data_IF_888477321698
#
_entry.id   IF_888477321698
#
_cell.length_a   1.000
_cell.length_b   1.000
_cell.length_c   1.000
_cell.angle_alpha   90.00
_cell.angle_beta   90.00
_cell.angle_gamma   90.00
#
_symmetry.space_group_name_H-M   'P 1'
#
loop_
_entity.id
_entity.type
_entity.pdbx_description
1 polymer ?
#
# COMPACT_ATOMS: atom_id res chain seq x y z
N UNK A 1 2.91 -0.90 6.60
CA UNK A 1 2.68 -2.44 6.09
C UNK A 1 3.76 -2.69 4.83
N UNK A 2 4.28 -2.26 4.37
CA UNK A 2 4.64 -3.19 3.35
C UNK A 2 5.93 -3.92 3.51
N UNK A 3 6.49 -3.01 4.59
CA UNK A 3 7.88 -2.94 4.95
C UNK A 3 7.68 -3.86 6.24
N UNK A 4 7.01 -4.17 7.01
CA UNK A 4 6.77 -5.29 7.77
C UNK A 4 6.22 -6.71 7.02
N UNK A 5 5.57 -6.30 6.30
CA UNK A 5 4.99 -7.36 5.19
C UNK A 5 6.61 -8.61 4.55
N UNK A 6 7.42 -7.59 3.86
CA UNK A 6 8.65 -7.98 3.42
C UNK A 6 9.45 -8.66 4.47
N UNK A 7 9.69 -8.34 5.46
CA UNK A 7 10.29 -8.45 6.47
C UNK A 7 9.74 -9.75 6.93
N UNK A 8 8.48 -10.03 7.40
CA UNK A 8 7.77 -11.27 8.29
C UNK A 8 8.08 -12.29 6.75
N UNK A 9 8.08 -12.25 5.74
CA UNK A 9 7.54 -12.81 4.63
C UNK A 9 9.15 -13.88 3.99
N UNK A 10 10.55 -12.78 3.97
CA UNK A 10 11.92 -13.12 4.26
C UNK A 10 11.88 -13.58 5.13
N UNK A 11 11.58 -13.40 6.78
CA UNK A 11 11.95 -14.52 7.54
C UNK A 11 11.41 -15.92 8.05
N UNK A 12 10.16 -15.52 6.71
CA UNK A 12 9.38 -17.00 6.77
C UNK A 12 10.14 -18.15 5.79
N UNK A 13 11.44 -17.27 4.63
CA UNK A 13 11.78 -18.07 4.19
C UNK A 13 11.01 -17.93 2.49
N UNK A 14 10.37 -17.17 2.16
CA UNK A 14 9.97 -16.41 0.60
C UNK A 14 11.37 -15.71 0.29
N UNK A 15 11.37 -15.97 -0.87
CA UNK A 15 11.94 -15.23 -2.07
C UNK A 15 11.22 -13.62 -2.42
N UNK A 16 11.42 -12.46 -1.61
CA UNK A 16 10.85 -11.66 -1.67
C UNK A 16 11.49 -10.18 -2.25
N UNK A 17 10.55 -9.75 -3.32
CA UNK A 17 10.83 -8.41 -4.60
C UNK A 17 10.03 -7.62 -3.92
N UNK A 18 10.63 -6.47 -3.60
CA UNK A 18 10.37 -5.20 -3.04
C UNK A 18 10.10 -4.19 -4.21
N UNK A 19 9.14 -3.45 -3.81
CA UNK A 19 9.42 -2.39 -5.01
C UNK A 19 8.36 -1.05 -4.19
N UNK A 20 8.84 -0.16 -4.41
CA UNK A 20 8.40 1.39 -3.70
C UNK A 20 9.11 2.11 -4.64
N UNK A 21 7.91 3.22 -5.05
CA UNK A 21 8.44 4.26 -5.54
C UNK A 21 9.43 5.75 -5.11
N UNK A 22 10.02 5.43 -3.88
CA UNK A 22 10.11 6.50 -2.62
C UNK A 22 9.99 7.82 -3.10
N UNK A 23 8.84 8.05 -3.29
CA UNK A 23 8.16 9.55 -3.76
C UNK A 23 8.27 10.28 -2.24
N UNK A 24 8.29 12.05 -2.64
CA UNK A 24 8.73 12.71 -1.20
C UNK A 24 7.53 13.23 -0.73
N UNK A 25 5.91 12.32 -0.78
CA UNK A 25 4.70 12.68 -0.10
C UNK A 25 4.88 12.99 0.89
N UNK A 26 5.75 12.04 2.18
CA UNK A 26 6.45 12.52 3.27
C UNK A 26 7.78 12.36 3.08
N UNK A 27 8.56 12.47 4.40
CA UNK A 27 9.88 12.78 4.01
C UNK A 27 10.43 11.49 3.99
N UNK A 28 11.58 11.53 2.82
CA UNK A 28 11.47 10.20 2.29
C UNK A 28 12.81 9.27 3.47
N UNK A 29 13.09 10.52 4.04
CA UNK A 29 14.23 9.52 5.12
C UNK A 29 13.97 8.25 5.70
N UNK A 30 12.69 8.33 6.35
CA UNK A 30 11.81 7.38 6.42
C UNK A 30 11.64 5.84 5.77
N UNK A 31 11.16 5.88 4.93
CA UNK A 31 11.62 5.16 3.71
C UNK A 31 13.03 4.40 3.74
N UNK A 32 13.93 5.43 3.46
CA UNK A 32 15.97 4.90 3.52
C UNK A 32 15.77 4.21 4.85
N UNK A 33 15.62 4.79 6.30
CA UNK A 33 15.56 4.11 6.97
C UNK A 33 15.18 2.83 7.23
N UNK A 34 13.61 2.43 6.90
CA UNK A 34 13.02 1.19 6.46
C UNK A 34 13.75 0.20 5.65
N UNK A 35 14.19 0.72 4.38
CA UNK A 35 15.18 0.25 3.56
C UNK A 35 16.51 -0.33 4.26
N UNK A 36 16.89 0.47 4.99
CA UNK A 36 18.14 0.08 5.88
C UNK A 36 18.23 -0.67 6.94
N UNK A 37 17.07 -0.79 7.74
CA UNK A 37 16.75 -2.15 8.57
C UNK A 37 16.11 -3.32 7.74
N UNK A 38 15.97 -3.22 6.52
CA UNK A 38 15.74 -4.68 5.56
C UNK A 38 17.02 -5.01 4.98
N UNK A 39 18.25 -4.30 4.97
CA UNK A 39 19.24 -4.28 4.85
C UNK A 39 19.85 -4.23 3.19
N UNK A 40 19.03 -2.62 2.87
CA UNK A 40 19.27 -2.29 1.27
C UNK A 40 20.15 -1.10 1.65
N UNK A 41 20.73 -0.51 1.51
CA UNK A 41 21.56 0.55 1.76
C UNK A 41 21.13 1.84 0.58
N UNK A 42 20.92 3.07 1.01
CA UNK A 42 20.62 3.82 0.35
C UNK A 42 21.36 4.25 -1.32
N UNK A 43 22.54 4.11 -0.61
CA UNK A 43 23.81 4.07 -1.55
C UNK A 43 23.79 3.26 -2.97
N UNK A 44 23.38 2.08 -2.95
CA UNK A 44 23.14 1.45 -3.80
C UNK A 44 21.63 1.69 -4.33
N UNK A 45 20.91 2.12 -4.03
CA UNK A 45 19.36 2.03 -4.57
C UNK A 45 19.53 3.31 -6.08
N UNK A 46 19.16 2.76 -6.90
CA UNK A 46 18.88 3.56 -8.47
C UNK A 46 17.41 3.09 -8.66
N UNK A 47 16.97 4.11 -9.94
CA UNK A 47 15.43 3.41 -10.42
C UNK A 47 15.83 2.92 -11.69
N UNK A 48 15.20 1.84 -11.55
CA UNK A 48 15.05 0.41 -12.27
C UNK A 48 16.23 -0.63 -12.17
N UNK A 49 17.22 -0.21 -11.12
CA UNK A 49 18.48 -1.13 -10.16
C UNK A 49 18.10 -1.74 -9.27
N UNK A 50 18.54 -3.11 -9.59
CA UNK A 50 18.12 -4.32 -8.27
C UNK A 50 19.08 -4.20 -7.21
N UNK A 51 18.77 -4.12 -6.21
CA UNK A 51 19.57 -4.16 -4.96
C UNK A 51 19.42 -5.17 -4.03
N UNK A 52 20.33 -6.44 -3.93
CA UNK A 52 20.25 -7.28 -2.66
C UNK A 52 19.84 -6.95 -1.55
N UNK A 53 19.45 -6.99 -0.43
CA UNK A 53 19.70 -7.47 0.76
C UNK A 53 20.84 -7.82 1.70
N UNK A 54 21.50 -7.42 2.17
CA UNK A 54 22.65 -7.52 3.22
C UNK A 54 22.55 -8.45 4.46
N UNK A 55 20.83 -8.11 4.65
CA UNK A 55 20.62 -9.16 5.58
C UNK A 55 19.57 -10.59 5.74
N UNK A 56 19.18 -10.14 4.33
CA UNK A 56 17.91 -11.44 3.88
C UNK A 56 18.83 -11.76 2.89
N UNK A 57 19.19 -13.11 2.59
CA UNK A 57 19.97 -13.04 1.52
C UNK A 57 18.71 -13.77 0.55
N UNK A 58 17.15 -13.96 0.76
CA UNK A 58 15.85 -14.26 0.06
C UNK A 58 15.01 -12.76 -0.14
N UNK A 59 15.67 -11.39 -0.22
CA UNK A 59 15.23 -10.33 -0.51
C UNK A 59 15.57 -9.52 -0.91
N UNK A 60 15.35 -8.76 -2.18
CA UNK A 60 15.61 -7.97 -3.26
C UNK A 60 14.97 -6.80 -3.36
N UNK A 61 15.40 -5.24 -3.56
CA UNK A 61 14.27 -4.23 -3.45
C UNK A 61 15.18 -3.62 -5.42
N UNK A 62 14.34 -3.23 -5.55
CA UNK A 62 13.95 -1.91 -6.74
C UNK A 62 13.11 -0.55 -6.27
N UNK A 63 13.92 0.45 -6.27
CA UNK A 63 13.21 1.59 -7.04
C UNK A 63 11.83 1.87 -8.18
N UNK A 64 10.90 1.76 -8.12
CA UNK A 64 10.26 2.05 -9.93
C UNK A 64 8.44 2.04 -9.13
N UNK A 65 8.25 3.13 -10.21
CA UNK A 65 6.91 3.58 -10.45
C UNK A 65 5.94 2.17 -10.85
N UNK A 66 4.69 2.17 -10.19
CA UNK A 66 3.86 1.89 -11.15
C UNK A 66 3.58 1.91 -12.24
N UNK A 67 3.49 3.08 -12.66
CA UNK A 67 3.18 3.89 -13.61
C UNK A 67 4.09 3.75 -14.95
N UNK A 68 5.18 3.37 -14.41
CA UNK A 68 6.22 2.59 -15.54
C UNK A 68 5.66 1.54 -15.70
N UNK A 69 5.00 1.30 -16.96
CA UNK A 69 4.71 -0.09 -17.60
C UNK A 69 5.75 -1.02 -17.84
N UNK A 70 6.57 -0.11 -18.67
CA UNK A 70 7.84 -1.02 -19.30
C UNK A 70 8.11 -1.92 -18.39
N UNK A 71 8.72 -1.16 -17.57
CA UNK A 71 10.15 -1.35 -16.66
C UNK A 71 9.33 -2.63 -15.39
N UNK A 72 8.00 -2.24 -15.10
CA UNK A 72 7.37 -3.14 -14.29
C UNK A 72 6.94 -4.57 -15.12
N UNK A 73 6.37 -4.29 -16.81
CA UNK A 73 6.13 -5.94 -17.26
C UNK A 73 7.89 -6.62 -17.69
N UNK A 74 9.20 -6.03 -17.28
CA UNK A 74 10.42 -6.28 -17.41
C UNK A 74 10.53 -7.05 -16.04
N UNK A 75 10.11 -6.67 -15.08
CA UNK A 75 10.37 -7.59 -13.63
C UNK A 75 9.39 -8.64 -13.51
N UNK A 76 8.06 -8.04 -13.74
CA UNK A 76 7.22 -9.46 -13.81
C UNK A 76 7.38 -10.82 -14.57
N UNK A 77 7.92 -10.30 -15.91
CA UNK A 77 8.37 -11.01 -16.46
C UNK A 77 9.96 -12.04 -16.24
N UNK A 78 10.85 -11.31 -15.86
CA UNK A 78 11.95 -11.78 -15.25
C UNK A 78 11.96 -12.82 -14.28
N UNK A 79 11.24 -12.08 -13.28
CA UNK A 79 11.23 -12.96 -11.79
C UNK A 79 10.11 -14.30 -11.80
N UNK A 80 9.10 -14.11 -12.62
CA UNK A 80 8.13 -15.27 -12.66
C UNK A 80 7.46 -15.42 -11.35
N UNK A 81 6.95 -14.33 -10.76
CA UNK A 81 6.16 -14.30 -9.53
C UNK A 81 5.04 -15.39 -9.11
N UNK A 82 5.29 -15.97 -7.66
CA UNK A 82 3.97 -16.88 -7.83
C UNK A 82 2.36 -16.32 -7.37
N UNK A 83 3.10 -14.85 -6.41
CA UNK A 83 2.12 -14.04 -5.82
C UNK A 83 2.30 -12.43 -6.05
N UNK A 84 1.71 -11.89 -6.30
CA UNK A 84 1.97 -10.21 -5.76
C UNK A 84 1.12 -9.41 -4.52
N UNK A 85 1.38 -8.67 -3.89
CA UNK A 85 0.83 -8.11 -3.15
C UNK A 85 1.21 -6.32 -2.96
N UNK A 86 -0.07 -5.94 -3.80
CA UNK A 86 0.62 -4.43 -4.32
C UNK A 86 -0.67 -3.89 -2.70
N UNK A 87 0.34 -3.01 -2.18
CA UNK A 87 -0.16 -2.42 -1.23
C UNK A 87 0.33 -0.52 -1.33
N UNK A 88 0.98 -0.73 -2.76
CA UNK A 88 1.26 0.45 -2.81
C UNK A 88 0.09 1.43 -3.56
N UNK A 89 -0.14 2.87 -3.08
CA UNK A 89 -0.76 3.82 -3.73
C UNK A 89 -0.88 5.19 -3.09
N UNK A 90 -0.53 6.29 -4.25
CA UNK A 90 -0.91 7.19 -3.41
C UNK A 90 -2.15 7.68 -2.45
N UNK A 91 -1.81 7.67 -0.89
CA UNK A 91 -2.93 7.47 0.28
C UNK A 91 -2.76 8.73 0.39
N UNK A 92 -3.78 9.00 1.42
CA UNK A 92 -4.15 10.15 2.22
C UNK A 92 -5.40 11.31 1.57
N UNK A 93 -6.62 10.83 2.36
CA UNK A 93 -8.04 11.81 1.99
C UNK A 93 -7.34 12.67 1.71
N UNK A 94 -6.95 14.05 2.56
CA UNK A 94 -7.02 15.42 2.06
C UNK A 94 -6.29 15.52 0.82
N UNK A 95 -5.34 15.29 0.95
CA UNK A 95 -4.26 15.41 -0.04
C UNK A 95 -4.94 15.04 -1.73
N UNK A 96 -5.63 14.25 -1.62
CA UNK A 96 -6.31 14.03 -2.99
C UNK A 96 -7.24 15.29 -2.85
N UNK A 97 -7.28 15.95 -2.57
CA UNK A 97 -7.70 17.09 -2.88
C UNK A 97 -6.88 18.95 -3.73
N UNK A 98 -5.70 18.38 -2.97
CA UNK A 98 -4.28 19.21 -3.55
C UNK A 98 -4.03 18.60 -4.98
N UNK A 99 -3.21 17.32 -4.68
CA UNK A 99 -3.20 16.64 -5.73
C UNK A 99 -4.02 15.32 -6.34
N UNK A 100 -5.07 15.32 -7.27
CA UNK A 100 -5.50 14.51 -7.71
C UNK A 100 -5.16 13.56 -8.57
N UNK A 101 -4.37 13.98 -9.66
CA UNK A 101 -3.54 13.42 -10.43
C UNK A 101 -2.45 12.19 -9.96
N UNK A 102 -1.97 12.54 -8.86
CA UNK A 102 -1.01 11.33 -8.16
C UNK A 102 -1.99 10.39 -7.70
N UNK A 103 -3.34 10.35 -7.65
CA UNK A 103 -4.22 9.64 -7.16
C UNK A 103 -4.03 8.62 -8.78
N UNK A 104 -5.04 9.30 -9.69
CA UNK A 104 -5.35 8.36 -10.64
C UNK A 104 -4.04 7.62 -11.94
N UNK A 105 -2.73 8.17 -11.00
CA UNK A 105 -1.88 7.78 -11.62
C UNK A 105 -1.32 6.82 -11.45
N UNK A 106 -0.87 6.83 -9.61
CA UNK A 106 -0.07 5.40 -9.14
C UNK A 106 -1.71 4.56 -8.86
N UNK A 107 -3.16 5.04 -8.18
CA UNK A 107 -4.02 3.82 -7.70
C UNK A 107 -4.85 3.24 -8.87
N UNK A 108 -5.21 4.26 -10.13
CA UNK A 108 -5.82 3.85 -11.06
C UNK A 108 -5.17 2.82 -12.14
N UNK A 109 -4.23 3.86 -12.87
CA UNK A 109 -3.26 3.83 -13.97
C UNK A 109 -1.93 2.40 -13.70
N UNK A 110 -1.19 3.30 -12.27
CA UNK A 110 -0.54 1.88 -11.36
C UNK A 110 -1.06 0.54 -11.71
N UNK A 111 -2.58 0.86 -10.71
CA UNK A 111 -3.19 -0.91 -10.41
C UNK A 111 -3.78 -1.99 -12.00
N UNK A 112 -3.84 -1.09 -12.98
CA UNK A 112 -4.24 -1.40 -13.59
C UNK A 112 -2.88 -2.32 -14.74
N UNK A 113 -1.84 -1.33 -14.52
CA UNK A 113 -0.78 -2.44 -14.82
C UNK A 113 -0.16 -3.43 -14.41
N UNK A 114 -0.56 -3.56 -12.51
CA UNK A 114 -0.44 -4.51 -11.55
C UNK A 114 -1.29 -5.39 -12.91
N UNK A 115 -2.84 -5.72 -13.00
CA UNK A 115 -3.23 -6.02 -13.01
C UNK A 115 -2.94 -7.04 -14.48
N UNK A 116 -2.70 -6.35 -15.57
CA UNK A 116 -2.46 -6.48 -16.89
C UNK A 116 -1.21 -7.19 -16.55
N UNK A 117 0.48 -7.00 -15.80
CA UNK A 117 0.94 -7.51 -15.37
C UNK A 117 0.90 -8.83 -14.79
N UNK A 118 0.08 -9.24 -14.13
CA UNK A 118 -0.44 -10.38 -13.32
C UNK A 118 -0.79 -11.31 -14.74
N UNK A 119 -1.78 -10.83 -15.27
CA UNK A 119 -2.86 -11.57 -16.12
C UNK A 119 -1.78 -11.71 -17.66
N UNK A 120 -0.73 -11.15 -18.18
CA UNK A 120 0.21 -11.55 -19.18
C UNK A 120 1.58 -12.41 -18.88
N UNK A 121 2.04 -12.64 -17.49
CA UNK A 121 3.17 -13.29 -16.81
C UNK A 121 2.34 -14.66 -15.44
N UNK A 122 0.98 -14.72 -15.78
CA UNK A 122 0.18 -15.84 -15.05
C UNK A 122 0.60 -15.35 -13.92
N UNK A 123 0.39 -14.05 -13.21
CA UNK A 123 0.13 -14.84 -11.61
C UNK A 123 -0.75 -14.91 -11.07
N UNK A 124 -1.28 -15.90 -10.78
CA UNK A 124 -2.88 -16.38 -10.53
C UNK A 124 -3.07 -16.04 -8.66
N UNK A 125 -2.29 -15.14 -8.39
CA UNK A 125 -2.37 -14.93 -6.70
C UNK A 125 -2.24 -13.48 -6.62
N UNK A 126 -3.29 -12.42 -6.60
CA UNK A 126 -3.00 -11.17 -6.15
C UNK A 126 -3.81 -10.81 -4.95
N UNK A 127 -3.03 -10.17 -3.80
CA UNK A 127 -3.04 -9.44 -2.92
C UNK A 127 -3.28 -7.84 -3.12
N UNK A 128 -4.21 -7.39 -2.49
CA UNK A 128 -4.04 -5.89 -2.71
C UNK A 128 -4.82 -4.67 -1.60
N UNK A 129 -3.96 -3.45 -1.27
CA UNK A 129 -5.12 -2.56 -0.42
C UNK A 129 -5.70 -1.95 -0.93
N UNK A 130 -7.02 -2.50 -0.52
CA UNK A 130 -8.32 -1.41 -0.59
C UNK A 130 -8.48 -0.49 0.83
N UNK A 131 -9.31 0.11 1.03
CA UNK A 131 -9.23 0.92 2.20
C UNK A 131 -10.89 1.07 2.98
N UNK A 132 -10.93 1.26 4.60
CA UNK A 132 -12.57 1.42 4.99
C UNK A 132 -12.91 2.34 4.52
N UNK A 133 -12.29 3.53 3.73
CA UNK A 133 -12.57 4.67 2.74
C UNK A 133 -13.67 4.34 1.97
N UNK A 134 -13.85 3.12 1.33
CA UNK A 134 -14.92 2.57 0.13
C UNK A 134 -15.50 2.97 0.95
N UNK A 135 -16.12 2.85 2.21
CA UNK A 135 -17.75 2.69 2.91
C UNK A 135 -18.38 4.05 2.72
N UNK A 136 -17.65 5.32 2.88
CA UNK A 136 -18.15 6.62 2.56
C UNK A 136 -19.19 7.21 3.45
N UNK A 137 -20.31 7.17 2.94
CA UNK A 137 -22.02 7.52 3.65
C UNK A 137 -22.16 6.64 4.41
N UNK A 138 -21.82 5.00 4.91
CA UNK A 138 -22.38 4.32 5.71
C UNK A 138 -22.44 5.19 6.76
N UNK A 139 -23.60 4.48 7.71
CA UNK A 139 -23.97 4.90 9.13
C UNK A 139 -24.01 3.61 9.69
N UNK A 140 -24.30 2.42 9.42
CA UNK A 140 -24.91 1.15 9.88
C UNK A 140 -22.89 0.82 10.32
N UNK A 141 -23.07 0.69 11.37
CA UNK A 141 -21.66 -0.13 12.19
C UNK A 141 -22.02 -1.39 13.28
N UNK A 142 -21.07 -2.41 13.19
CA UNK A 142 -19.80 -2.62 12.54
C UNK A 142 -20.01 -2.28 10.86
N UNK A 143 -18.83 -1.49 10.16
CA UNK A 143 -19.31 -2.26 8.72
C UNK A 143 -19.40 -3.62 8.85
N UNK A 144 -19.68 -4.14 7.13
CA UNK A 144 -19.71 -5.34 6.67
C UNK A 144 -18.97 -4.87 5.01
N UNK A 145 -18.51 -6.65 5.17
CA UNK A 145 -18.08 -7.01 3.66
C UNK A 145 -19.58 -6.57 2.62
N UNK A 146 -20.26 -6.84 2.97
CA UNK A 146 -21.71 -7.01 2.22
C UNK A 146 -22.42 -5.20 1.77
N UNK A 147 -21.37 -4.85 2.52
CA UNK A 147 -22.54 -3.26 2.68
C UNK A 147 -22.07 -2.64 1.62
N UNK A 148 -22.97 -1.84 0.77
CA UNK A 148 -22.87 -1.53 -0.29
C UNK A 148 -22.07 0.16 -0.23
N UNK A 149 -20.86 -0.09 -1.20
CA UNK A 149 -19.53 0.91 -1.14
C UNK A 149 -20.19 1.88 -2.27
N UNK A 150 -20.85 2.29 -2.52
CA UNK A 150 -21.00 3.33 -4.08
C UNK A 150 -21.10 4.51 -3.80
N UNK A 151 -20.70 4.78 -2.77
CA UNK A 151 -20.70 6.65 -2.27
C UNK A 151 -19.79 6.94 -1.44
N UNK A 152 -18.11 7.26 -2.28
CA UNK A 152 -17.09 7.48 -2.00
C UNK A 152 -17.57 8.59 -1.60
N UNK A 153 -17.08 9.61 -0.31
CA UNK A 153 -16.99 11.00 -0.57
C UNK A 153 -15.16 11.46 -0.31
N UNK A 154 -14.61 10.67 -0.95
CA UNK A 154 -12.98 11.59 -2.00
C UNK A 154 -12.79 10.74 -2.68
N UNK A 155 -11.89 11.46 -3.59
CA UNK A 155 -11.29 10.92 -4.72
C UNK A 155 -10.34 9.74 -4.65
N UNK A 156 -9.50 9.66 -3.35
CA UNK A 156 -8.87 8.31 -2.55
C UNK A 156 -9.70 7.33 -2.63
N UNK A 157 -10.93 7.28 -2.11
CA UNK A 157 -11.77 6.38 -1.65
C UNK A 157 -12.52 5.93 -2.74
N UNK A 158 -12.90 6.96 -3.98
CA UNK A 158 -13.06 6.44 -5.13
C UNK A 158 -12.53 5.64 -6.15
N UNK A 159 -10.51 6.19 -6.31
CA UNK A 159 -10.27 5.14 -6.71
C UNK A 159 -9.43 3.52 -5.95
N UNK A 160 -9.94 3.64 -4.97
CA UNK A 160 -9.97 2.35 -4.19
C UNK A 160 -11.33 1.80 -4.42
N UNK A 161 -12.23 1.80 -4.20
CA UNK A 161 -13.28 1.33 -5.06
C UNK A 161 -13.38 0.95 -6.33
N UNK A 162 -12.62 1.55 -7.45
CA UNK A 162 -12.26 1.32 -8.88
C UNK A 162 -11.49 0.15 -8.89
N UNK A 163 -10.09 -0.14 -7.76
CA UNK A 163 -9.73 -1.02 -7.93
C UNK A 163 -10.38 -2.67 -7.76
N UNK A 164 -10.85 -2.12 -6.99
CA UNK A 164 -11.91 -3.10 -6.20
C UNK A 164 -12.78 -4.04 -7.35
N UNK A 165 -13.16 -2.93 -8.55
CA UNK A 165 -14.52 -3.36 -9.56
C UNK A 165 -13.29 -3.85 -10.56
N UNK A 166 -12.19 -3.04 -10.72
CA UNK A 166 -11.00 -3.55 -12.05
C UNK A 166 -10.51 -5.08 -11.57
N UNK A 167 -10.29 -5.37 -10.04
CA UNK A 167 -9.75 -6.98 -9.66
C UNK A 167 -11.02 -7.93 -9.66
N UNK A 168 -12.05 -7.42 -9.49
CA UNK A 168 -13.64 -8.07 -9.38
C UNK A 168 -13.30 -9.10 -11.23
N UNK A 169 -13.54 -7.91 -12.14
CA UNK A 169 -13.41 -7.55 -13.61
C UNK A 169 -12.19 -8.94 -13.85
N UNK A 170 -11.09 -8.52 -13.71
CA UNK A 170 -9.94 -9.29 -14.01
C UNK A 170 -9.98 -10.55 -13.57
N UNK A 171 -10.68 -10.92 -12.08
CA UNK A 171 -11.04 -12.33 -11.43
C UNK A 171 -11.73 -13.20 -12.40
N UNK A 172 -12.41 -12.08 -12.65
CA UNK A 172 -14.03 -12.80 -13.55
C UNK A 172 -13.70 -13.33 -15.15
N UNK A 173 -12.90 -12.44 -15.26
CA UNK A 173 -12.18 -13.30 -17.42
C UNK A 173 -10.88 -13.67 -17.14
N UNK A 174 -10.18 -13.48 -16.38
CA UNK A 174 -9.20 -14.00 -16.78
C UNK A 174 -8.66 -15.12 -15.57
N UNK A 175 -9.27 -15.24 -14.45
CA UNK A 175 -9.30 -16.38 -13.28
C UNK A 175 -8.25 -15.98 -12.15
N UNK A 176 -8.19 -14.82 -12.69
CA UNK A 176 -6.80 -14.09 -11.35
C UNK A 176 -7.64 -14.20 -9.81
N UNK A 177 -6.95 -15.05 -9.07
CA UNK A 177 -7.89 -14.88 -7.24
C UNK A 177 -7.01 -13.25 -6.81
N UNK A 178 -7.65 -12.79 -6.79
CA UNK A 178 -8.03 -11.46 -6.69
C UNK A 178 -8.27 -11.47 -5.01
N UNK A 179 -7.73 -10.52 -3.55
CA UNK A 179 -8.19 -10.79 -2.15
C UNK A 179 -7.62 -8.76 -2.16
N UNK A 180 -9.00 -8.05 -1.97
CA UNK A 180 -9.03 -7.03 -1.55
C UNK A 180 -8.81 -6.79 -0.32
N UNK A 181 -8.30 -6.01 0.58
CA UNK A 181 -8.31 -5.77 1.93
C UNK A 181 -8.18 -4.28 1.99
N UNK A 182 -9.66 -4.06 2.94
CA UNK A 182 -10.41 -2.76 3.65
C UNK A 182 -9.74 -2.45 4.55
N UNK A 183 -7.80 -1.99 4.73
CA UNK A 183 -7.57 -1.41 5.58
C UNK A 183 -8.35 -0.28 6.76
N UNK A 184 -8.21 -0.36 7.85
CA UNK A 184 -8.76 0.50 8.70
C UNK A 184 -7.54 1.09 9.08
N UNK A 185 -7.75 2.00 10.04
CA UNK A 185 -6.53 2.70 10.82
C UNK A 185 -5.07 1.83 11.29
N UNK A 186 -4.42 1.37 10.54
CA UNK A 186 -3.08 0.51 10.65
C UNK A 186 -2.36 1.59 11.43
N UNK A 187 -1.77 0.83 13.07
CA UNK A 187 -0.71 1.70 13.84
C UNK A 187 0.16 0.66 14.10
N UNK A 188 1.22 1.32 14.82
CA UNK A 188 2.93 0.54 14.88
C UNK A 188 3.92 1.50 14.52
N UNK A 189 4.97 0.56 14.94
CA UNK A 189 6.44 0.65 14.66
C UNK A 189 6.66 1.51 13.09
N UNK A 190 7.22 2.12 12.77
CA UNK A 190 7.78 2.65 11.35
C UNK A 190 6.22 3.25 10.72
N UNK A 191 5.55 3.42 11.50
CA UNK A 191 4.24 4.35 10.61
C UNK A 191 4.45 5.22 10.32
N UNK A 192 3.49 6.12 9.44
CA UNK A 192 3.12 7.13 8.04
C UNK A 192 3.33 8.35 9.37
N UNK A 193 4.26 9.34 8.84
CA UNK A 193 3.82 10.54 9.92
C UNK A 193 2.78 11.38 9.51
N UNK A 194 1.95 11.19 8.23
CA UNK A 194 0.61 11.88 7.97
C UNK A 194 -0.24 11.65 8.96
N UNK A 195 -0.39 10.36 9.76
CA UNK A 195 -1.33 9.64 10.35
C UNK A 195 -1.64 10.67 12.04
N UNK A 196 -2.66 11.10 12.35
CA UNK A 196 -3.25 11.26 13.24
C UNK A 196 -2.79 10.90 14.97
N UNK A 197 -2.53 9.98 15.09
CA UNK A 197 -1.26 9.39 16.12
C UNK A 197 0.49 10.25 15.83
N UNK A 198 0.91 10.05 15.04
CA UNK A 198 2.28 10.40 15.07
C UNK A 198 1.79 11.58 15.07
N UNK A 199 1.00 12.77 14.35
CA UNK A 199 1.07 14.30 14.76
C UNK A 199 0.80 14.63 15.90
N UNK A 200 -0.10 13.89 16.88
CA UNK A 200 -0.11 13.91 18.24
C UNK A 200 0.58 13.64 19.35
N UNK A 201 1.18 12.65 18.96
CA UNK A 201 2.57 12.20 19.40
C UNK A 201 3.71 13.45 19.33
N UNK A 202 4.15 13.55 18.19
CA UNK A 202 5.28 14.60 17.81
C UNK A 202 4.71 16.13 18.39
N UNK A 203 3.26 16.43 18.04
CA UNK A 203 2.81 17.81 18.83
C UNK A 203 3.28 17.70 20.19
N UNK A 204 2.58 16.99 20.96
CA UNK A 204 2.80 17.24 22.62
C UNK A 204 3.88 16.48 22.81
N UNK A 205 5.47 16.22 22.07
CA UNK A 205 6.90 16.25 22.21
C UNK A 205 7.78 18.31 21.32
N UNK A 206 7.15 18.01 20.86
CA UNK A 206 7.43 19.76 20.47
C UNK A 206 6.61 21.02 21.30
N UNK A 207 5.84 20.53 22.25
CA UNK A 207 4.72 21.57 22.99
C UNK A 207 3.93 22.28 21.96
N UNK A 208 3.34 22.07 21.04
CA UNK A 208 2.40 22.27 19.94
C UNK A 208 1.24 22.13 19.88
N UNK A 209 0.34 23.15 20.10
CA UNK A 209 -1.61 22.96 19.42
C UNK A 209 -1.42 21.23 18.47
N UNK A 210 -2.43 20.71 18.96
CA UNK A 210 -3.00 19.38 18.04
C UNK A 210 -4.29 20.38 17.06
N UNK A 211 -4.56 19.53 15.56
CA UNK A 211 -6.13 20.50 15.36
C UNK A 211 -6.78 19.56 15.80
N UNK A 212 -7.66 19.71 15.91
CA UNK A 212 -9.14 18.85 17.07
C UNK A 212 -10.13 19.23 15.53
N UNK A 213 -10.29 18.24 14.62
CA UNK A 213 -11.49 18.09 13.35
C UNK A 213 -12.69 17.52 14.12
N UNK A 214 -13.92 17.87 13.52
CA UNK A 214 -15.47 17.45 13.94
C UNK A 214 -15.30 17.82 15.39
N UNK A 215 -14.51 19.11 16.29
CA UNK A 215 -14.85 18.78 17.67
C UNK A 215 -14.43 17.58 18.68
N UNK A 216 -13.45 16.52 17.96
CA UNK A 216 -13.23 15.53 18.75
C UNK A 216 -14.20 14.56 18.38
N UNK A 217 -15.45 14.49 17.84
CA UNK A 217 -16.65 13.59 17.84
C UNK A 217 -16.60 12.55 16.94
N UNK A 218 -15.24 12.16 16.90
CA UNK A 218 -14.79 11.04 15.94
C UNK A 218 -14.28 9.78 16.38
N UNK A 219 -14.93 8.84 15.84
CA UNK A 219 -14.65 7.33 16.27
C UNK A 219 -13.82 6.80 14.84
N UNK A 220 -12.65 5.88 15.56
CA UNK A 220 -11.88 5.11 14.69
C UNK A 220 -11.37 3.74 14.88
N UNK A 221 -11.47 3.12 14.09
CA UNK A 221 -11.03 1.58 14.25
C UNK A 221 -9.68 1.43 14.17
N UNK A 222 -8.76 0.92 15.14
CA UNK A 222 -7.21 0.68 15.02
C UNK A 222 -7.09 -1.02 15.35
N UNK A 223 -6.11 -0.61 14.02
CA UNK A 223 -5.41 -2.42 14.34
C UNK A 223 -3.59 -2.27 14.09
N UNK A 224 -3.40 -3.44 15.06
CA UNK A 224 -1.86 -2.94 15.62
C UNK A 224 -1.48 -3.90 13.86
N UNK A 225 -0.09 -2.98 13.51
CA UNK A 225 0.72 -3.74 12.32
C UNK A 225 0.67 -5.24 12.25
N UNK A 226 1.14 -6.04 13.47
CA UNK A 226 1.40 -7.19 13.07
C UNK A 226 0.19 -8.51 13.02
N UNK A 227 -1.27 -8.12 13.75
CA UNK A 227 -2.00 -8.34 13.32
C UNK A 227 -2.58 -8.22 11.43
N UNK A 228 -1.89 -6.46 10.98
CA UNK A 228 -2.30 -6.91 9.65
C UNK A 228 -1.68 -7.78 8.68
N UNK A 229 -0.03 -7.57 9.09
CA UNK A 229 0.80 -8.19 8.81
C UNK A 229 0.27 -10.12 8.27
N UNK A 230 -0.44 -10.51 9.95
CA UNK A 230 -0.69 -11.56 9.56
C UNK A 230 -2.11 -12.07 8.62
N UNK A 231 -3.03 -10.69 8.92
CA UNK A 231 -3.49 -10.96 8.02
C UNK A 231 -3.89 -11.26 6.40
N UNK A 232 -3.00 -10.36 6.16
CA UNK A 232 -2.32 -10.41 4.68
C UNK A 232 -1.53 -11.63 4.25
N UNK A 233 -0.51 -12.34 5.42
CA UNK A 233 -0.05 -13.72 5.21
C UNK A 233 -1.03 -14.57 4.97
N UNK A 234 -2.49 -14.63 5.56
CA UNK A 234 -3.10 -15.85 5.55
C UNK A 234 -3.56 -15.29 4.31
#
# INVERSE_FOLDING_TARGET
IGFHLAKRLAERGDEVFGLDSINDYYDVRLKYARLKEAGIAEEDIGYGKYVESSKYNNYQFVQLRLEDRGNLFNLLRAQQFDAVCNLAAQAGVRYSLENPYAYIDSNIVGFLNILEGCRQYHVDNLCFASSSSVYGLNTKVPFSTKDNVDHPVSLYAATKKADELMAHTYSHLYGIRATGLRFFTVYGPWGRPDMAYYKFVKAAFEDKPIEVYNNGEMQRDFTYIDDIVEGVVR
#
